data_IF_834517446075
#
_entry.id   IF_834517446075
#
_cell.length_a   1.000
_cell.length_b   1.000
_cell.length_c   1.000
_cell.angle_alpha   90.00
_cell.angle_beta   90.00
_cell.angle_gamma   90.00
#
_symmetry.space_group_name_H-M   'P 1'
#
loop_
_entity.id
_entity.type
_entity.pdbx_description
1 polymer ?
#
# COMPACT_ATOMS: atom_id res chain seq x y z
N UNK A 1 -6.87 -15.87 18.14
CA UNK A 1 -5.91 -16.01 16.22
C UNK A 1 -6.03 -15.08 15.53
N UNK A 2 -4.61 -14.03 15.72
CA UNK A 2 -5.44 -12.79 14.35
C UNK A 2 -4.16 -13.18 13.66
N UNK A 3 -5.02 -13.86 12.45
CA UNK A 3 -3.90 -14.11 11.16
C UNK A 3 -4.06 -12.67 10.46
N UNK A 4 -2.32 -11.98 10.69
CA UNK A 4 -2.05 -10.81 9.91
C UNK A 4 -2.31 -10.93 8.61
N UNK A 5 -3.00 -12.15 7.81
CA UNK A 5 -3.27 -12.65 5.78
C UNK A 5 -4.94 -12.62 5.70
N UNK A 6 -5.67 -11.70 6.42
CA UNK A 6 -6.83 -11.44 6.51
C UNK A 6 -6.88 -10.88 4.38
N UNK A 7 -7.03 -11.70 4.13
CA UNK A 7 -7.20 -11.59 2.23
C UNK A 7 -7.76 -9.94 2.12
N UNK A 8 -7.38 -9.24 1.35
CA UNK A 8 -8.05 -8.02 1.42
C UNK A 8 -9.54 -8.17 0.82
N UNK A 9 -10.35 -8.05 1.72
CA UNK A 9 -11.93 -8.53 1.35
C UNK A 9 -12.48 -7.83 -0.44
N UNK A 10 -12.62 -9.32 -0.99
CA UNK A 10 -13.06 -8.56 -2.58
C UNK A 10 -14.42 -7.32 -2.38
N UNK A 11 -14.96 -7.40 -1.29
CA UNK A 11 -15.79 -6.01 -1.20
C UNK A 11 -15.28 -4.85 -0.82
N UNK A 12 -13.57 -4.75 -0.67
CA UNK A 12 -12.66 -3.36 -0.35
C UNK A 12 -12.43 -3.21 -1.83
N UNK A 13 -12.39 -3.98 -2.97
CA UNK A 13 -12.27 -3.45 -4.23
C UNK A 13 -13.68 -2.95 -4.98
N UNK A 14 -14.25 -3.81 -4.41
CA UNK A 14 -16.17 -3.48 -5.05
C UNK A 14 -16.29 -1.61 -4.82
N UNK A 15 -16.13 -1.60 -3.45
CA UNK A 15 -16.15 -0.29 -3.04
C UNK A 15 -15.03 0.68 -3.54
N UNK A 16 -13.94 0.04 -3.65
CA UNK A 16 -13.37 1.20 -4.18
C UNK A 16 -13.36 1.70 -5.46
N UNK A 17 -13.80 0.12 -6.49
CA UNK A 17 -14.60 0.92 -7.96
C UNK A 17 -15.44 1.64 -8.01
N UNK A 18 -16.39 1.50 -6.49
CA UNK A 18 -17.70 2.93 -6.73
C UNK A 18 -17.43 4.01 -6.37
N UNK A 19 -15.99 4.03 -6.08
CA UNK A 19 -15.53 5.45 -5.99
C UNK A 19 -15.52 5.39 -3.92
N UNK A 20 -15.75 4.44 -3.36
CA UNK A 20 -15.22 4.96 -1.88
C UNK A 20 -13.30 5.21 -1.61
N UNK A 21 -13.77 6.45 -1.40
CA UNK A 21 -12.39 6.79 -0.84
C UNK A 21 -11.87 6.51 0.13
N UNK A 22 -12.85 6.15 1.34
CA UNK A 22 -12.50 5.26 2.57
C UNK A 22 -11.84 3.82 2.17
N UNK A 23 -12.55 3.13 1.42
CA UNK A 23 -12.13 1.96 1.06
C UNK A 23 -10.81 1.80 0.37
N UNK A 24 -10.46 3.04 -0.43
CA UNK A 24 -9.28 3.08 -0.39
C UNK A 24 -8.23 3.59 0.22
N UNK A 25 -8.45 4.41 1.20
CA UNK A 25 -8.10 4.54 2.33
C UNK A 25 -7.29 3.08 3.10
N UNK A 26 -8.37 2.80 3.22
CA UNK A 26 -8.42 1.26 4.39
C UNK A 26 -7.49 0.16 3.21
N UNK A 27 -7.73 0.33 2.15
CA UNK A 27 -6.56 -0.83 1.45
C UNK A 27 -5.19 -0.54 1.34
N UNK A 28 -5.03 0.86 1.13
CA UNK A 28 -3.80 1.46 1.20
C UNK A 28 -3.07 1.06 2.90
N UNK A 29 -3.67 1.07 3.28
CA UNK A 29 -3.38 0.56 5.24
C UNK A 29 -2.79 -0.72 5.26
N UNK A 30 -3.61 -1.84 4.68
CA UNK A 30 -3.66 -2.98 4.28
C UNK A 30 -2.20 -3.61 3.71
N UNK A 31 -1.93 -2.88 2.44
CA UNK A 31 -0.44 -2.75 1.77
C UNK A 31 0.57 -2.30 2.56
N UNK A 32 0.27 -1.16 3.30
CA UNK A 32 1.30 -0.40 4.00
C UNK A 32 1.91 -1.45 5.12
N UNK A 33 0.74 -2.21 6.06
CA UNK A 33 1.13 -3.61 6.55
C UNK A 33 1.76 -4.72 5.94
N UNK A 34 1.76 -4.71 5.24
CA UNK A 34 2.51 -6.24 4.21
C UNK A 34 3.32 -5.27 4.04
N UNK A 35 4.00 -4.56 4.01
CA UNK A 35 5.41 -3.72 3.16
C UNK A 35 5.49 -3.98 2.29
N UNK A 36 4.37 -3.47 1.49
CA UNK A 36 4.20 -3.00 0.07
C UNK A 36 3.82 -1.30 -0.19
N UNK A 37 4.72 -0.77 0.11
CA UNK A 37 4.89 0.62 0.57
C UNK A 37 4.78 1.10 -1.00
N UNK A 38 5.28 0.39 -1.96
CA UNK A 38 5.10 0.83 -3.74
C UNK A 38 3.69 1.22 -3.84
N UNK A 39 2.84 0.09 -3.83
CA UNK A 39 1.23 0.19 -3.76
C UNK A 39 0.15 0.49 -2.81
N UNK A 40 1.12 1.35 -1.39
CA UNK A 40 0.55 1.70 -1.08
C UNK A 40 0.70 3.14 -0.97
N UNK A 41 1.50 3.44 -1.90
CA UNK A 41 1.90 4.94 -1.91
C UNK A 41 0.92 5.23 -2.96
N UNK A 42 0.60 4.44 -4.42
CA UNK A 42 -0.20 4.91 -5.36
C UNK A 42 -1.55 5.03 -4.67
N UNK A 43 -2.18 4.46 -3.81
CA UNK A 43 -3.50 4.25 -3.06
C UNK A 43 -3.33 6.02 -2.52
N UNK A 44 -2.61 6.03 -1.26
CA UNK A 44 -2.84 7.09 -0.76
C UNK A 44 -2.18 8.22 -1.51
N UNK A 45 -2.17 8.24 -2.58
CA UNK A 45 -1.86 9.42 -3.41
C UNK A 45 -2.95 9.44 -4.32
N UNK A 46 -4.20 8.77 -4.09
CA UNK A 46 -5.47 8.53 -5.03
C UNK A 46 -6.08 9.02 -3.54
N UNK A 47 -5.88 8.88 -2.45
CA UNK A 47 -7.21 9.34 -1.62
C UNK A 47 -6.65 10.41 -1.17
N UNK A 48 -5.84 11.02 -1.19
CA UNK A 48 -5.23 12.73 -0.77
C UNK A 48 -5.67 13.31 -2.14
N UNK A 49 -5.68 13.19 -3.28
CA UNK A 49 -6.03 13.75 -4.28
C UNK A 49 -7.71 14.21 -4.53
N UNK A 50 -8.74 13.09 -3.23
CA UNK A 50 -9.83 13.22 -3.36
C UNK A 50 -10.11 13.77 -2.06
N UNK A 51 -9.09 14.83 -1.29
CA UNK A 51 -9.26 15.36 0.11
C UNK A 51 -9.32 14.46 1.17
N UNK A 52 -8.66 13.31 1.11
CA UNK A 52 -8.39 12.49 2.64
C UNK A 52 -7.27 12.70 2.86
N UNK A 53 -7.19 14.43 3.66
CA UNK A 53 -6.03 14.37 4.54
C UNK A 53 -4.90 13.65 5.44
N UNK A 54 -5.48 12.69 6.10
CA UNK A 54 -4.80 11.56 6.79
C UNK A 54 -4.17 10.67 5.49
N UNK A 55 -4.39 10.67 4.10
CA UNK A 55 -3.43 9.86 3.53
C UNK A 55 -2.09 10.94 3.57
N UNK A 56 -2.10 11.96 3.66
CA UNK A 56 -0.72 12.82 3.37
C UNK A 56 0.00 12.88 4.80
N UNK A 57 0.25 12.02 5.46
CA UNK A 57 0.36 11.10 6.82
C UNK A 57 1.01 9.94 6.48
N UNK A 58 0.13 9.51 6.28
CA UNK A 58 0.89 7.83 5.52
C UNK A 58 1.95 8.28 4.63
N UNK A 59 1.67 9.08 3.25
CA UNK A 59 2.45 9.20 2.57
C UNK A 59 4.07 9.64 3.09
N UNK A 60 3.74 10.54 3.74
CA UNK A 60 5.04 11.20 4.18
C UNK A 60 5.64 9.80 5.18
N UNK A 61 5.37 9.15 5.49
CA UNK A 61 6.15 7.97 6.82
C UNK A 61 6.32 6.98 5.77
N UNK A 62 5.68 6.79 4.22
CA UNK A 62 6.05 5.96 3.55
C UNK A 62 7.33 6.52 2.59
N UNK A 63 7.37 7.74 2.27
CA UNK A 63 8.55 8.27 1.61
C UNK A 63 9.79 8.05 2.56
N UNK A 64 9.53 8.55 4.27
CA UNK A 64 10.25 8.31 4.67
C UNK A 64 11.11 6.91 5.09
N UNK A 65 9.84 5.96 4.87
CA UNK A 65 10.60 4.66 5.01
C UNK A 65 11.25 3.82 3.73
N UNK A 66 11.09 4.78 2.72
CA UNK A 66 11.75 3.98 1.21
C UNK A 66 12.87 4.85 1.52
N UNK A 67 12.90 5.99 1.68
CA UNK A 67 14.14 7.27 1.50
C UNK A 67 15.13 6.65 2.82
N UNK A 68 15.01 6.35 3.71
CA UNK A 68 15.88 5.48 4.89
C UNK A 68 16.29 4.25 4.79
N UNK A 69 15.44 3.54 4.28
CA UNK A 69 15.72 1.98 3.53
C UNK A 69 15.98 2.25 2.40
N UNK A 70 16.84 2.24 1.57
CA UNK A 70 17.15 1.87 0.07
C UNK A 70 16.82 0.33 0.07
N UNK A 71 15.62 -0.43 -0.06
CA UNK A 71 14.59 -1.44 -0.24
C UNK A 71 15.57 -2.43 -1.33
N UNK A 72 16.64 -2.76 -1.15
CA UNK A 72 17.15 -4.13 -1.94
C UNK A 72 15.81 -4.16 -2.57
N UNK A 73 15.49 -3.92 -4.04
CA UNK A 73 14.86 -4.76 -5.27
C UNK A 73 15.19 -5.97 -5.46
N UNK A 74 15.39 -7.14 -4.30
CA UNK A 74 15.22 -8.46 -4.58
C UNK A 74 14.21 -9.00 -4.32
N UNK A 75 13.95 -10.12 -4.88
CA UNK A 75 14.11 -10.82 -6.19
C UNK A 75 13.47 -11.27 -7.22
N UNK A 76 13.38 -10.86 -8.33
CA UNK A 76 12.18 -11.14 -9.64
C UNK A 76 13.05 -12.15 -10.86
N UNK A 77 13.94 -12.24 -11.26
CA UNK A 77 14.63 -13.09 -12.36
C UNK A 77 15.82 -13.84 -11.71
N UNK A 78 15.41 -15.15 -11.67
CA UNK A 78 16.15 -16.85 -11.39
C UNK A 78 17.13 -16.67 -12.26
N UNK A 79 18.11 -17.50 -11.80
CA UNK A 79 18.88 -18.58 -12.89
C UNK A 79 20.20 -17.94 -12.89
N UNK A 80 21.31 -18.45 -12.09
CA UNK A 80 22.17 -19.18 -12.54
C UNK A 80 22.88 -19.27 -13.68
N UNK A 81 24.35 -19.75 -13.95
CA UNK A 81 25.40 -20.70 -13.38
C UNK A 81 27.01 -19.81 -14.37
N UNK A 82 28.38 -20.14 -13.36
CA UNK A 82 29.31 -20.21 -14.17
C UNK A 82 29.47 -19.32 -14.73
#
# INVERSE_FOLDING_TARGET
>A
MNHPNDAIPKMLFDKVEIGDMNATYELAEVLFKQQRYNFARILFLCAKQHGIGKANDRLAEIERLIYVYPTKQTDGTRTQED
#
